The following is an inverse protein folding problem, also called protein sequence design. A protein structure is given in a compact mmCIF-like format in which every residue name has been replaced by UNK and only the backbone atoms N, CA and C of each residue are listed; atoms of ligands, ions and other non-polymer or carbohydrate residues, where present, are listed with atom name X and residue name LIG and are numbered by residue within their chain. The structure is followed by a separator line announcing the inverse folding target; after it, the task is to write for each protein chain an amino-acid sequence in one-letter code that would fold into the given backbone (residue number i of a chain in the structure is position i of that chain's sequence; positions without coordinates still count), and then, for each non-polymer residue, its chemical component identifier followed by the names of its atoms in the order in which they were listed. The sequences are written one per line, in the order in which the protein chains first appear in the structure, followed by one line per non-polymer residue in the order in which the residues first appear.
data_IF_610399499455
#
_entry.id   IF_610399499455
#
_cell.length_a   1.000
_cell.length_b   1.000
_cell.length_c   1.000
_cell.angle_alpha   90.00
_cell.angle_beta   90.00
_cell.angle_gamma   90.00
#
_symmetry.space_group_name_H-M   'P 1'
#
loop_
_entity.id
_entity.type
_entity.pdbx_description
1 polymer ?
#
# COMPACT_ATOMS: atom_id res chain seq x y z
N UNK A 1 -2.80 -14.19 20.58
CA UNK A 1 -3.31 -13.66 19.68
C UNK A 1 -4.57 -13.83 19.19
N UNK A 2 -6.01 -13.22 19.87
CA UNK A 2 -7.05 -13.82 19.31
C UNK A 2 -7.49 -14.20 18.06
N UNK A 3 -8.29 -14.38 17.64
CA UNK A 3 -9.12 -14.64 16.18
C UNK A 3 -10.00 -13.04 15.89
N UNK A 4 -10.47 -12.43 17.20
CA UNK A 4 -11.02 -10.86 16.89
C UNK A 4 -9.79 -9.86 16.67
N UNK A 5 -8.61 -10.24 17.16
CA UNK A 5 -7.63 -9.55 16.77
C UNK A 5 -7.06 -9.31 15.76
N UNK A 6 -6.63 -10.62 15.25
CA UNK A 6 -6.60 -10.82 13.37
C UNK A 6 -7.73 -10.14 12.47
N UNK A 7 -8.88 -10.39 13.00
CA UNK A 7 -9.93 -10.02 12.43
C UNK A 7 -9.85 -8.25 12.12
N UNK A 8 -9.46 -7.52 13.51
CA UNK A 8 -10.02 -6.03 13.44
C UNK A 8 -8.69 -5.61 12.90
N UNK A 9 -7.33 -6.00 12.60
CA UNK A 9 -6.30 -5.80 11.84
C UNK A 9 -6.48 -6.27 10.33
N UNK A 10 -7.25 -6.80 10.05
CA UNK A 10 -7.56 -6.92 8.94
C UNK A 10 -8.03 -6.03 7.85
N UNK A 11 -9.32 -5.71 8.63
CA UNK A 11 -10.49 -4.85 9.03
C UNK A 11 -9.29 -3.42 9.16
N UNK A 12 -8.34 -2.96 10.10
CA UNK A 12 -7.64 -1.62 9.88
C UNK A 12 -7.10 -1.62 8.34
N UNK A 13 -6.33 -2.42 8.02
CA UNK A 13 -5.69 -2.73 6.65
C UNK A 13 -6.48 -2.31 5.33
N UNK A 14 -7.84 -3.09 5.54
CA UNK A 14 -8.38 -2.85 4.37
C UNK A 14 -8.80 -1.80 3.86
N UNK A 15 -9.39 -0.78 5.53
CA UNK A 15 -9.83 0.52 5.66
C UNK A 15 -8.86 1.74 5.00
N UNK A 16 -7.96 1.46 5.31
CA UNK A 16 -6.23 2.14 5.10
C UNK A 16 -6.28 2.27 3.57
N UNK A 17 -6.21 0.96 3.02
CA UNK A 17 -6.39 1.25 1.58
C UNK A 17 -7.59 1.24 0.82
N UNK A 18 -8.74 1.04 1.48
CA UNK A 18 -9.47 1.43 0.43
C UNK A 18 -9.89 3.60 1.01
N UNK A 19 -9.30 4.07 1.88
CA UNK A 19 -9.29 5.56 2.27
C UNK A 19 -8.03 6.34 0.74
N UNK A 20 -6.79 5.39 0.91
CA UNK A 20 -5.73 5.73 -0.46
C UNK A 20 -6.45 5.56 -1.53
N UNK A 21 -7.17 4.39 -2.32
CA UNK A 21 -7.81 4.25 -3.01
C UNK A 21 -8.67 5.55 -3.37
N UNK A 22 -9.15 6.19 -2.62
CA UNK A 22 -10.42 6.96 -2.86
C UNK A 22 -9.57 8.83 -2.51
N UNK A 23 -8.31 9.06 -1.97
CA UNK A 23 -7.79 9.92 -2.07
C UNK A 23 -7.36 9.68 -3.83
N UNK A 24 -6.95 8.71 -4.42
CA UNK A 24 -6.21 8.98 -5.32
C UNK A 24 -7.65 8.95 -6.66
N UNK A 25 -8.59 8.45 -6.38
CA UNK A 25 -10.01 8.64 -7.03
C UNK A 25 -10.54 10.09 -7.35
N UNK A 26 -10.37 11.01 -6.16
CA UNK A 26 -10.74 12.67 -5.63
C UNK A 26 -9.46 13.50 -6.64
N UNK A 27 -8.25 12.97 -6.31
CA UNK A 27 -7.01 13.36 -7.29
C UNK A 27 -7.74 13.30 -8.54
N UNK A 28 -7.83 12.44 -9.32
CA UNK A 28 -8.05 12.16 -10.53
C UNK A 28 -9.57 13.00 -10.72
N UNK A 29 -10.39 13.12 -10.06
CA UNK A 29 -11.43 13.79 -10.22
C UNK A 29 -11.18 15.52 -10.19
N UNK A 30 -10.54 15.87 -9.39
CA UNK A 30 -10.33 17.43 -9.27
C UNK A 30 -8.95 17.56 -10.25
N UNK A 31 -8.25 16.79 -10.91
CA UNK A 31 -7.63 17.10 -12.23
C UNK A 31 -8.52 16.85 -13.72
N UNK A 32 -9.94 16.20 -13.82
CA UNK A 32 -10.60 16.39 -14.72
C UNK A 32 -11.48 17.83 -14.81
N UNK A 33 -11.98 18.13 -13.31
CA UNK A 33 -12.87 19.11 -13.13
C UNK A 33 -11.89 20.70 -13.20
N UNK A 34 -10.41 20.83 -13.75
CA UNK A 34 -9.47 21.95 -13.23
C UNK A 34 -9.56 22.12 -11.50
N UNK A 35 -9.68 21.31 -10.71
CA UNK A 35 -9.85 21.63 -9.58
C UNK A 35 -8.23 21.85 -8.93
N UNK A 36 -8.07 21.68 -7.46
CA UNK A 36 -6.57 21.77 -6.83
C UNK A 36 -6.43 20.26 -6.60
N UNK A 37 -5.03 19.96 -7.24
CA UNK A 37 -4.46 18.57 -7.45
C UNK A 37 -3.68 18.18 -6.18
N UNK A 38 -3.81 16.91 -5.40
CA UNK A 38 -2.73 16.49 -4.74
C UNK A 38 -1.26 16.53 -4.92
N UNK A 39 -0.40 16.85 -4.18
CA UNK A 39 0.70 16.02 -4.42
C UNK A 39 1.33 15.08 -4.59
N UNK A 40 2.10 14.87 -5.54
CA UNK A 40 2.46 13.51 -5.55
C UNK A 40 3.40 12.70 -4.79
N UNK A 41 4.42 13.65 -4.04
CA UNK A 41 5.01 13.48 -2.57
C UNK A 41 3.97 12.99 -2.01
N UNK A 42 2.41 13.60 -1.52
CA UNK A 42 1.47 12.97 -0.42
C UNK A 42 0.81 11.99 -0.63
N UNK A 43 0.83 11.60 -2.16
CA UNK A 43 0.19 10.38 -2.54
C UNK A 43 0.88 8.98 -2.45
N UNK A 44 2.30 9.39 -2.87
CA UNK A 44 3.39 8.27 -2.57
C UNK A 44 3.58 8.23 -0.66
N UNK A 45 3.53 9.02 -0.02
CA UNK A 45 3.68 9.09 1.39
C UNK A 45 2.99 8.00 1.91
N UNK A 46 1.44 8.09 1.31
CA UNK A 46 0.22 7.50 1.36
C UNK A 46 0.10 6.43 0.79
N UNK A 47 0.89 5.65 0.22
CA UNK A 47 0.88 4.60 -0.48
C UNK A 47 2.35 3.71 0.64
N UNK A 48 3.19 4.66 1.33
CA UNK A 48 4.29 4.02 2.06
C UNK A 48 4.10 4.00 3.50
N UNK A 49 3.16 4.75 3.80
CA UNK A 49 2.71 4.25 5.10
C UNK A 49 1.86 2.85 5.32
N UNK A 50 1.06 2.15 4.21
CA UNK A 50 -0.05 1.07 4.46
C UNK A 50 -0.96 1.50 3.33
N UNK A 51 -1.09 2.44 2.92
CA UNK A 51 -2.09 2.35 1.26
C UNK A 51 -1.32 1.59 0.36
N UNK A 52 -0.37 1.26 0.30
CA UNK A 52 0.16 0.69 -1.23
C UNK A 52 -0.76 -0.03 -2.31
N UNK A 53 -1.45 -1.00 -1.65
CA UNK A 53 -2.39 -1.98 -2.49
C UNK A 53 -3.28 -0.91 -2.98
N UNK A 54 -4.37 -0.36 -1.82
CA UNK A 54 -5.14 0.42 -2.52
C UNK A 54 -4.54 1.82 -2.98
N UNK A 55 -3.46 2.33 -3.36
CA UNK A 55 -2.70 2.77 -4.75
C UNK A 55 -2.53 2.44 -5.78
N UNK A 56 -1.65 0.94 -5.58
CA UNK A 56 -1.46 0.47 -7.30
C UNK A 56 -3.16 0.44 -7.75
N UNK A 57 -4.02 -0.53 -6.97
CA UNK A 57 -5.40 -0.35 -7.59
C UNK A 57 -6.03 0.52 -8.33
N UNK A 58 -5.58 1.96 -7.36
CA UNK A 58 -6.41 3.60 -8.01
C UNK A 58 -5.42 3.72 -9.19
N UNK A 59 -3.90 3.45 -9.74
CA UNK A 59 -2.96 3.53 -10.26
C UNK A 59 -3.55 3.02 -11.45
N UNK A 60 -3.93 1.48 -11.62
CA UNK A 60 -3.82 1.05 -12.63
C UNK A 60 -5.88 1.18 -13.20
N UNK A 61 -6.78 0.84 -12.16
CA UNK A 61 -7.59 0.79 -12.19
C UNK A 61 -8.58 2.54 -13.01
N UNK A 62 -7.90 3.65 -12.74
CA UNK A 62 -8.01 4.59 -13.02
C UNK A 62 -7.50 5.49 -13.93
N UNK A 63 -6.28 4.81 -14.66
CA UNK A 63 -5.24 4.75 -15.22
C UNK A 63 -4.81 6.21 -14.50
N UNK A 64 -4.65 6.79 -13.60
CA UNK A 64 -4.22 7.35 -12.95
C UNK A 64 -2.45 7.42 -13.05
N UNK A 65 -1.86 8.35 -13.52
CA UNK A 65 -0.28 8.72 -13.90
C UNK A 65 0.40 6.90 -14.26
N UNK A 66 0.05 6.06 -15.02
CA UNK A 66 0.70 4.88 -15.18
C UNK A 66 1.77 5.19 -16.29
N UNK A 67 1.83 6.17 -16.83
CA UNK A 67 3.46 6.19 -17.57
C UNK A 67 4.38 7.40 -16.73
N UNK A 68 3.47 8.58 -15.86
CA UNK A 68 4.59 9.41 -15.48
C UNK A 68 5.66 9.18 -14.35
N UNK A 69 6.66 9.19 -14.72
CA UNK A 69 8.04 9.02 -14.20
C UNK A 69 7.91 9.82 -13.26
N UNK A 70 8.81 9.92 -11.88
CA UNK A 70 9.14 9.12 -11.20
C UNK A 70 8.29 8.19 -10.89
N UNK A 71 6.62 9.03 -10.52
CA UNK A 71 5.62 8.65 -9.56
C UNK A 71 5.37 7.09 -9.78
N UNK A 72 5.36 6.16 -11.02
CA UNK A 72 5.14 4.75 -11.03
C UNK A 72 6.18 4.01 -10.76
N UNK A 73 7.57 4.49 -11.06
CA UNK A 73 8.87 3.40 -10.35
C UNK A 73 8.54 3.50 -8.78
N UNK A 74 8.88 4.54 -8.49
CA UNK A 74 8.56 5.12 -6.90
C UNK A 74 7.22 3.97 -6.11
N UNK A 75 5.74 4.26 -6.70
CA UNK A 75 5.04 3.70 -6.04
C UNK A 75 5.03 1.87 -6.39
N UNK A 76 5.69 1.33 -7.72
CA UNK A 76 6.25 0.12 -7.31
C UNK A 76 7.47 -0.58 -6.75
N UNK A 77 8.19 0.27 -6.35
CA UNK A 77 9.12 0.06 -5.37
C UNK A 77 8.81 0.04 -3.45
N UNK A 78 7.77 0.89 -3.46
CA UNK A 78 6.74 0.49 -2.30
C UNK A 78 6.15 -0.38 -2.43
N UNK A 79 5.39 -0.97 -3.14
CA UNK A 79 4.47 -2.11 -3.23
C UNK A 79 5.67 -3.50 -2.79
N UNK A 80 6.62 -3.32 -3.43
CA UNK A 80 8.21 -4.72 -3.60
C UNK A 80 8.16 -4.57 -2.05
N UNK A 81 8.84 -3.21 -0.94
CA UNK A 81 9.03 -2.95 -0.08
C UNK A 81 7.95 -3.40 0.67
N UNK A 82 6.38 -3.51 0.72
CA UNK A 82 5.98 -3.98 1.74
C UNK A 82 5.86 -5.33 1.53
N UNK A 83 5.28 -5.80 0.31
CA UNK A 83 5.55 -7.57 -0.04
C UNK A 83 6.69 -8.03 0.46
N UNK A 84 7.92 -7.57 0.68
CA UNK A 84 8.91 -8.14 0.64
C UNK A 84 9.11 -8.02 2.29
N UNK A 85 9.01 -7.30 3.30
CA UNK A 85 8.90 -7.03 4.33
C UNK A 85 7.74 -8.10 5.23
N UNK A 86 6.50 -7.86 4.66
CA UNK A 86 5.64 -8.91 4.92
C UNK A 86 6.37 -10.81 4.48
N UNK A 87 7.07 -10.63 4.02
CA UNK A 87 7.44 -12.10 3.18
C UNK A 87 8.76 -12.40 4.52
N UNK A 88 9.56 -11.36 4.59
CA UNK A 88 10.17 -11.66 5.68
C UNK A 88 10.13 -12.13 7.11
N UNK A 89 9.18 -11.19 7.48
CA UNK A 89 8.21 -11.33 8.90
C UNK A 89 7.52 -12.24 8.66
N UNK A 90 6.96 -13.19 8.13
CA UNK A 90 6.28 -14.44 7.68
C UNK A 90 7.62 -15.39 8.26
N UNK A 91 8.78 -15.59 6.99
CA UNK A 91 9.73 -16.07 6.85
C UNK A 91 10.55 -16.31 8.44
N UNK A 92 10.85 -15.42 9.17
CA UNK A 92 11.23 -15.46 10.61
C UNK A 92 10.19 -15.82 11.80
N UNK A 93 8.68 -15.82 11.53
CA UNK A 93 8.03 -16.24 12.30
C UNK A 93 7.82 -17.74 12.28
N UNK A 94 7.67 -18.05 11.36
CA UNK A 94 8.13 -19.83 10.53
C UNK A 94 8.82 -20.85 10.76
N UNK A 95 10.46 -20.14 10.33
CA UNK A 95 11.56 -20.88 10.20
C UNK A 95 12.82 -20.61 11.58
N UNK A 96 12.21 -19.45 12.20
CA UNK A 96 13.08 -18.98 13.19
C UNK A 96 13.44 -19.98 14.64
N UNK A 97 11.75 -19.89 14.93
CA UNK A 97 11.91 -21.23 16.02
C UNK A 97 12.36 -22.73 15.86
N UNK A 98 12.38 -23.23 14.32
CA UNK A 98 12.75 -24.47 14.29
C UNK A 98 13.90 -24.39 14.06
N UNK A 99 14.93 -23.43 13.94
CA UNK A 99 16.49 -22.93 13.47
C UNK A 99 17.22 -23.10 15.23
N UNK A 100 16.23 -22.37 15.80
CA UNK A 100 17.21 -22.87 17.27
C UNK A 100 16.78 -24.07 18.17
N UNK A 101 15.90 -24.59 17.90
CA UNK A 101 15.54 -25.70 18.46
C UNK A 101 16.21 -27.31 18.60
N UNK A 102 16.93 -26.95 16.85
CA UNK A 102 17.84 -28.02 16.02
C UNK A 102 19.13 -27.86 16.49
N UNK A 103 19.78 -27.15 17.88
CA UNK A 103 21.07 -27.15 18.31
C UNK A 103 21.36 -27.20 20.06
#
# INVERSE_FOLDING_TARGET
MTIIDIIKLAALFLSLNLLVFLIYFLDKQAARKGGWRISERTLLTLALIGGSLGAMAAQQLLRHKTRKEPFRSILAAILILHGALVTALAFATLWGPRLLLNF
#
